data_IF_249230911328
#
_entry.id   IF_249230911328
#
_cell.length_a   1.000
_cell.length_b   1.000
_cell.length_c   1.000
_cell.angle_alpha   90.00
_cell.angle_beta   90.00
_cell.angle_gamma   90.00
#
_symmetry.space_group_name_H-M   'P 1'
#
loop_
_entity.id
_entity.type
_entity.pdbx_description
1 polymer ?
#
# COMPACT_ATOMS: atom_id res chain seq x y z
N UNK A 1 -15.10 -20.95 -0.19
CA UNK A 1 -16.09 -19.61 0.85
C UNK A 1 -16.35 -18.11 0.78
N UNK A 2 -17.32 -17.84 0.96
CA UNK A 2 -17.72 -16.51 0.59
C UNK A 2 -18.07 -16.55 1.98
N UNK A 3 -17.45 -15.34 2.81
CA UNK A 3 -17.63 -14.38 3.98
C UNK A 3 -17.98 -13.29 3.68
N UNK A 4 -18.83 -12.72 3.91
CA UNK A 4 -20.08 -11.06 3.96
C UNK A 4 -19.62 -10.11 5.21
N UNK A 5 -18.45 -10.13 6.00
CA UNK A 5 -18.18 -9.80 7.47
C UNK A 5 -17.43 -8.56 7.01
N UNK A 6 -17.25 -7.61 7.26
CA UNK A 6 -16.42 -6.41 7.30
C UNK A 6 -14.99 -6.42 7.79
N UNK A 7 -14.46 -5.87 7.19
CA UNK A 7 -13.10 -5.83 7.87
C UNK A 7 -12.84 -4.35 8.87
N UNK A 8 -13.63 -3.38 8.58
CA UNK A 8 -13.91 -1.97 9.32
C UNK A 8 -13.81 -2.27 10.81
N UNK A 9 -14.25 -3.69 11.23
CA UNK A 9 -14.23 -3.41 12.77
C UNK A 9 -13.33 -5.16 13.49
N UNK A 10 -12.92 -5.08 14.37
CA UNK A 10 -12.06 -6.13 14.88
C UNK A 10 -12.84 -7.27 15.06
N UNK A 11 -13.61 -7.39 15.53
CA UNK A 11 -14.91 -8.84 15.70
C UNK A 11 -15.19 -9.10 14.41
N UNK A 12 -15.88 -8.90 13.78
CA UNK A 12 -15.90 -9.21 12.28
C UNK A 12 -15.16 -9.52 11.35
N UNK A 13 -14.09 -8.66 11.25
CA UNK A 13 -12.36 -9.48 11.08
C UNK A 13 -11.97 -10.43 11.51
N UNK A 14 -11.81 -10.87 12.60
CA UNK A 14 -11.56 -12.09 13.17
C UNK A 14 -12.16 -13.35 12.56
N UNK A 15 -13.91 -13.09 12.40
CA UNK A 15 -14.60 -13.82 12.12
C UNK A 15 -14.17 -14.23 10.30
N UNK A 16 -13.48 -13.41 9.38
CA UNK A 16 -13.34 -13.79 8.38
C UNK A 16 -11.77 -14.67 8.55
N UNK A 17 -11.36 -14.57 9.30
CA UNK A 17 -10.00 -15.65 9.44
C UNK A 17 -10.69 -16.98 9.59
N UNK A 18 -11.12 -16.77 10.96
CA UNK A 18 -12.13 -18.15 11.61
C UNK A 18 -12.99 -18.93 10.15
N UNK A 19 -13.47 -18.09 9.67
CA UNK A 19 -14.30 -18.64 8.36
C UNK A 19 -13.25 -19.72 7.79
N UNK A 20 -11.87 -19.44 7.35
CA UNK A 20 -11.45 -19.90 5.66
C UNK A 20 -10.14 -21.03 7.33
N UNK A 21 -9.95 -20.78 8.22
CA UNK A 21 -10.06 -22.28 9.33
C UNK A 21 -11.18 -23.18 9.30
N UNK A 22 -12.05 -22.98 9.44
CA UNK A 22 -13.60 -23.92 10.16
C UNK A 22 -14.07 -24.33 8.62
N UNK A 23 -12.72 -23.95 7.61
CA UNK A 23 -13.67 -24.36 5.88
C UNK A 23 -12.52 -25.11 5.62
N UNK A 24 -11.26 -25.21 6.02
CA UNK A 24 -9.79 -25.97 5.45
C UNK A 24 -8.79 -26.19 6.15
N UNK A 25 -9.03 -25.94 7.86
CA UNK A 25 -8.11 -26.25 8.95
C UNK A 25 -7.21 -25.68 8.93
N UNK A 26 -6.95 -24.57 8.09
CA UNK A 26 -5.71 -24.15 8.20
C UNK A 26 -5.62 -23.06 7.10
N UNK A 27 -4.46 -21.90 7.74
CA UNK A 27 -4.50 -20.83 6.67
C UNK A 27 -2.85 -20.69 6.55
N UNK A 28 -2.48 -20.41 5.24
CA UNK A 28 -1.49 -19.95 4.06
C UNK A 28 -0.81 -18.61 4.44
N UNK A 29 -1.97 -18.04 4.01
CA UNK A 29 -1.56 -16.58 3.71
C UNK A 29 -2.78 -15.56 3.99
N UNK A 30 -2.55 -14.24 3.92
CA UNK A 30 -3.62 -13.00 3.61
C UNK A 30 -3.23 -12.30 2.80
N UNK A 31 -4.55 -11.93 2.05
CA UNK A 31 -4.31 -11.07 1.04
C UNK A 31 -5.50 -9.39 1.39
N UNK A 32 -4.58 -8.43 1.99
CA UNK A 32 -5.26 -7.45 2.51
C UNK A 32 -5.69 -7.13 1.03
N UNK A 33 -6.79 -6.72 0.65
CA UNK A 33 -7.19 -6.09 -0.66
C UNK A 33 -8.42 -5.01 -0.24
N UNK A 34 -9.15 -4.95 0.50
CA UNK A 34 -10.20 -4.50 1.18
C UNK A 34 -9.84 -2.94 0.77
N UNK A 35 -10.85 -1.81 0.01
CA UNK A 35 -10.41 -0.61 -0.10
C UNK A 35 -11.81 -0.34 -0.86
N UNK A 36 -12.11 1.71 -0.42
CA UNK A 36 -13.06 2.24 -0.72
C UNK A 36 -12.28 3.54 -1.10
N UNK A 37 -13.21 4.18 -2.02
CA UNK A 37 -12.69 5.68 -1.55
C UNK A 37 -13.81 7.01 -1.71
N UNK A 38 -13.31 8.10 -0.99
CA UNK A 38 -13.85 8.95 -0.49
C UNK A 38 -12.74 9.86 -1.04
N UNK A 39 -12.29 10.50 -2.46
CA UNK A 39 -11.49 11.56 -2.56
C UNK A 39 -12.31 13.03 -2.17
N UNK A 40 -11.67 13.86 -2.40
CA UNK A 40 -11.54 15.05 -2.00
C UNK A 40 -10.68 16.19 -1.58
N UNK A 41 -10.72 17.36 -2.31
CA UNK A 41 -9.32 18.35 -2.23
C UNK A 41 -9.66 18.38 -0.64
N UNK A 42 -8.37 18.37 0.15
CA UNK A 42 -7.84 18.63 1.57
C UNK A 42 -8.10 19.57 2.50
N UNK A 43 -8.74 20.74 2.08
CA UNK A 43 -9.98 21.58 2.73
C UNK A 43 -10.96 21.61 2.49
N UNK A 44 -11.28 20.85 1.51
CA UNK A 44 -13.64 20.29 1.23
C UNK A 44 -13.29 18.58 2.01
N UNK A 45 -12.25 17.81 2.26
CA UNK A 45 -12.44 16.55 2.78
C UNK A 45 -13.03 17.03 4.11
N UNK A 46 -14.38 15.61 4.42
CA UNK A 46 -15.15 15.98 5.69
C UNK A 46 -14.07 14.96 6.40
N UNK A 47 -14.47 14.73 7.59
CA UNK A 47 -13.50 14.10 9.07
C UNK A 47 -14.02 12.50 8.52
N UNK A 48 -15.48 12.17 7.81
CA UNK A 48 -16.44 11.35 7.74
C UNK A 48 -15.63 10.48 6.54
N UNK A 49 -15.20 11.22 5.58
CA UNK A 49 -14.58 10.58 4.67
C UNK A 49 -13.24 10.28 4.72
N UNK A 50 -12.47 10.71 6.08
CA UNK A 50 -11.43 10.35 6.28
C UNK A 50 -11.22 9.50 7.18
N UNK A 51 -11.55 9.49 8.17
CA UNK A 51 -12.04 8.21 9.17
C UNK A 51 -12.08 6.94 8.19
N UNK A 52 -13.57 7.01 7.60
CA UNK A 52 -14.26 5.77 7.09
C UNK A 52 -12.95 4.81 5.19
N UNK A 53 -11.97 5.93 5.42
CA UNK A 53 -11.17 5.03 4.47
C UNK A 53 -9.91 4.89 5.14
N UNK A 54 -9.92 5.43 6.46
CA UNK A 54 -8.96 5.08 7.62
C UNK A 54 -8.86 3.81 7.95
N UNK A 55 -10.45 3.72 8.86
CA UNK A 55 -10.99 2.50 9.34
C UNK A 55 -11.03 1.37 8.19
N UNK A 56 -11.53 1.44 7.08
CA UNK A 56 -11.68 0.23 5.83
C UNK A 56 -9.96 -0.32 5.36
N UNK A 57 -9.12 0.36 4.95
CA UNK A 57 -8.02 0.18 4.52
C UNK A 57 -6.94 0.04 5.79
N UNK A 58 -6.76 0.82 6.48
CA UNK A 58 -5.09 0.51 7.42
C UNK A 58 -5.88 0.21 9.07
N UNK A 59 -6.91 -0.11 8.94
CA UNK A 59 -7.60 -0.49 10.14
C UNK A 59 -8.00 -2.15 9.91
N UNK A 60 -9.02 -2.16 8.69
CA UNK A 60 -8.96 -3.49 8.16
C UNK A 60 -7.54 -4.23 7.96
N UNK A 61 -7.10 -3.66 7.33
CA UNK A 61 -5.71 -4.53 7.18
C UNK A 61 -4.68 -4.80 8.74
N UNK A 62 -5.33 -3.98 9.68
CA UNK A 62 -4.55 -4.31 11.36
C UNK A 62 -5.10 -5.59 11.51
N UNK A 63 -6.84 -5.15 11.54
CA UNK A 63 -7.55 -6.18 12.10
C UNK A 63 -7.26 -7.20 11.53
N UNK A 64 -7.40 -8.12 10.26
CA UNK A 64 -7.62 -8.99 9.58
C UNK A 64 -6.09 -9.60 10.28
N UNK A 65 -5.11 -8.96 9.47
CA UNK A 65 -3.55 -9.34 10.33
C UNK A 65 -3.21 -9.85 11.61
N UNK A 66 -4.07 -9.04 12.23
CA UNK A 66 -3.96 -9.74 14.12
C UNK A 66 -4.59 -10.86 14.22
N UNK A 67 -5.63 -10.76 13.72
CA UNK A 67 -6.41 -12.14 13.81
C UNK A 67 -5.45 -13.63 13.49
N UNK A 68 -5.12 -12.93 12.20
CA UNK A 68 -3.71 -13.95 11.55
C UNK A 68 -2.75 -14.54 12.62
N UNK A 69 -2.10 -13.46 12.74
CA UNK A 69 -1.03 -13.83 13.01
C UNK A 69 -0.39 -14.76 14.32
N UNK A 70 -1.42 -15.22 15.16
CA UNK A 70 -1.42 -15.96 16.34
C UNK A 70 -1.20 -17.19 15.58
N UNK A 71 -1.95 -17.75 14.65
CA UNK A 71 -1.94 -18.88 14.21
C UNK A 71 -0.54 -19.00 13.13
N UNK A 72 -0.01 -17.78 12.48
CA UNK A 72 0.65 -17.57 12.06
C UNK A 72 2.13 -18.22 12.65
N UNK A 73 2.35 -17.79 13.80
CA UNK A 73 3.40 -17.90 15.01
C UNK A 73 3.27 -19.23 15.60
N UNK A 74 1.79 -19.37 15.48
CA UNK A 74 2.05 -21.32 15.73
C UNK A 74 2.20 -22.38 15.14
N UNK A 75 2.02 -21.95 13.75
CA UNK A 75 2.98 -22.79 12.86
C UNK A 75 4.19 -22.75 11.99
N UNK A 76 4.89 -21.42 12.62
CA UNK A 76 5.88 -21.47 11.92
C UNK A 76 5.64 -21.14 10.52
N UNK A 77 5.01 -20.32 10.12
CA UNK A 77 5.13 -20.05 8.54
C UNK A 77 3.65 -19.21 8.75
N UNK A 78 3.37 -18.79 7.61
CA UNK A 78 2.79 -17.64 6.86
C UNK A 78 3.11 -16.41 5.97
N UNK A 79 2.44 -15.77 5.59
CA UNK A 79 2.97 -14.79 4.67
C UNK A 79 1.38 -14.16 4.54
N UNK A 80 1.67 -12.59 4.87
CA UNK A 80 0.56 -11.52 4.27
C UNK A 80 1.10 -10.37 3.22
N UNK A 81 0.41 -10.25 2.45
CA UNK A 81 0.52 -9.33 1.04
C UNK A 81 -0.53 -8.17 1.27
N UNK A 82 -0.17 -6.68 1.05
CA UNK A 82 -0.88 -5.45 1.58
C UNK A 82 -1.35 -4.92 0.32
N UNK A 83 -2.23 -4.57 -0.03
CA UNK A 83 -2.33 -3.19 -0.95
C UNK A 83 -2.33 -2.60 -0.73
N UNK A 84 -1.39 -1.83 -0.81
CA UNK A 84 -0.34 -0.10 -0.59
C UNK A 84 -1.11 0.65 -2.57
N UNK A 85 -0.57 1.86 -2.65
CA UNK A 85 -0.91 2.56 -3.70
C UNK A 85 0.88 3.71 -4.18
N UNK A 86 0.78 4.22 -5.43
CA UNK A 86 1.74 5.25 -5.75
C UNK A 86 1.43 6.26 -4.90
N UNK A 87 -0.02 6.39 -5.26
CA UNK A 87 -0.81 7.37 -3.84
C UNK A 87 -0.20 8.24 -2.80
N UNK A 88 0.07 6.81 -1.98
CA UNK A 88 0.82 6.99 -0.73
C UNK A 88 2.30 7.42 -0.97
N UNK A 89 2.98 6.17 -1.84
CA UNK A 89 3.83 6.28 -1.39
C UNK A 89 4.76 7.38 -2.98
N UNK A 90 3.74 8.20 -3.50
CA UNK A 90 5.02 9.01 -4.26
C UNK A 90 3.95 10.17 -4.09
N UNK A 91 2.53 10.27 -4.02
CA UNK A 91 1.30 11.17 -4.04
C UNK A 91 0.06 11.48 -5.13
N UNK A 92 -1.28 11.85 -4.74
CA UNK A 92 -1.68 12.42 -5.84
C UNK A 92 -2.63 13.48 -4.73
N UNK A 93 -3.63 13.80 -6.05
CA UNK A 93 -4.37 14.96 -5.24
C UNK A 93 -5.68 14.22 -4.76
N UNK A 94 -6.40 15.33 -4.30
CA UNK A 94 -7.58 14.79 -3.09
C UNK A 94 -7.81 13.80 -2.95
N UNK A 95 -6.71 12.64 -2.42
CA UNK A 95 -6.37 11.63 -1.85
C UNK A 95 -5.63 11.86 -0.68
N UNK A 96 -5.52 12.61 0.58
CA UNK A 96 -4.63 12.41 1.58
C UNK A 96 -5.51 11.42 2.76
N UNK A 97 -6.69 11.63 2.93
CA UNK A 97 -7.06 10.18 3.43
C UNK A 97 -6.69 8.61 2.86
N UNK A 98 -6.52 8.45 1.78
CA UNK A 98 -6.07 6.95 1.62
C UNK A 98 -4.96 7.17 0.83
N UNK A 99 -3.98 8.30 0.43
CA UNK A 99 -2.51 8.37 0.51
C UNK A 99 -1.57 8.16 1.95
N UNK A 100 -2.53 8.56 3.34
CA UNK A 100 -2.74 8.33 4.42
C UNK A 100 -2.49 6.86 4.96
N UNK A 101 -3.56 6.59 4.80
CA UNK A 101 -4.14 4.92 5.04
C UNK A 101 -3.02 3.86 4.05
N UNK A 102 -2.61 3.96 2.63
CA UNK A 102 -1.82 3.22 2.04
C UNK A 102 -0.47 3.69 2.50
N UNK A 103 -0.07 4.53 2.64
CA UNK A 103 1.13 4.93 3.28
C UNK A 103 1.49 3.84 4.88
N UNK A 104 0.49 4.50 5.58
CA UNK A 104 0.45 3.31 6.95
C UNK A 104 0.37 2.24 6.91
N UNK A 105 -0.34 1.69 6.15
CA UNK A 105 -0.22 0.32 5.54
C UNK A 105 1.65 -0.75 5.23
N UNK A 106 2.37 0.74 4.41
CA UNK A 106 3.43 0.31 4.11
C UNK A 106 4.16 0.43 5.40
N UNK A 107 3.98 1.27 6.86
CA UNK A 107 4.63 0.98 8.59
C UNK A 107 4.54 -0.59 8.77
N UNK A 108 2.62 -0.41 8.97
CA UNK A 108 2.53 -1.82 9.28
C UNK A 108 2.40 -3.22 9.00
N UNK A 109 3.01 -3.24 7.45
CA UNK A 109 3.82 -4.14 6.89
C UNK A 109 5.23 -4.77 7.38
N UNK A 110 5.81 -3.64 7.16
CA UNK A 110 7.13 -3.66 7.60
C UNK A 110 7.82 -4.00 8.89
N UNK A 111 6.92 -3.21 10.43
CA UNK A 111 6.32 -3.87 11.53
C UNK A 111 6.45 -5.23 11.64
N UNK A 112 5.35 -5.68 10.53
CA UNK A 112 5.07 -7.50 10.91
C UNK A 112 5.77 -8.43 10.58
N UNK A 113 6.75 -7.98 9.41
CA UNK A 113 7.92 -8.58 8.70
C UNK A 113 8.99 -8.83 9.62
N UNK A 114 9.36 -7.37 10.34
CA UNK A 114 10.37 -7.58 11.65
C UNK A 114 9.78 -8.18 12.81
N UNK A 115 8.58 -8.45 13.34
CA UNK A 115 8.23 -8.55 14.62
C UNK A 115 8.11 -10.28 14.56
N UNK A 116 7.87 -10.63 12.62
CA UNK A 116 7.09 -12.11 13.07
C UNK A 116 8.49 -12.71 11.93
N UNK A 117 9.71 -12.09 12.10
CA UNK A 117 10.47 -13.01 11.03
C UNK A 117 11.20 -14.39 11.74
N UNK A 118 11.39 -14.54 12.94
CA UNK A 118 11.49 -15.46 13.46
C UNK A 118 10.88 -16.86 13.91
N UNK A 119 9.61 -16.32 13.23
CA UNK A 119 8.24 -17.64 12.90
C UNK A 119 8.23 -17.89 11.22
N UNK A 120 9.00 -17.49 10.76
CA UNK A 120 9.23 -17.74 9.25
C UNK A 120 7.84 -16.98 8.83
N UNK A 121 7.34 -15.80 9.32
CA UNK A 121 5.93 -15.15 8.94
C UNK A 121 6.66 -13.71 7.91
N UNK A 122 6.15 -13.90 6.73
CA UNK A 122 6.65 -12.96 5.73
C UNK A 122 5.58 -11.81 5.42
N UNK A 123 5.98 -10.59 5.47
CA UNK A 123 5.29 -9.34 4.76
C UNK A 123 5.38 -8.40 4.05
N UNK A 124 5.19 -8.58 2.93
CA UNK A 124 5.09 -7.77 1.63
C UNK A 124 3.89 -6.32 1.38
N UNK A 125 4.11 -5.74 0.76
CA UNK A 125 3.23 -4.90 -0.02
C UNK A 125 2.76 -4.69 -1.78
N UNK A 126 1.38 -4.67 -2.43
CA UNK A 126 1.81 -4.40 -3.53
C UNK A 126 1.16 -2.96 -4.27
N UNK A 127 1.22 -2.30 -4.90
CA UNK A 127 0.95 -1.09 -5.35
C UNK A 127 0.21 -1.46 -6.83
N UNK A 128 -1.22 -1.46 -6.93
CA UNK A 128 -1.36 -2.18 -8.02
C UNK A 128 -1.88 -0.70 -9.27
N UNK A 129 -1.41 -0.91 -10.35
CA UNK A 129 -1.81 -0.32 -11.30
C UNK A 129 -3.17 -1.23 -12.09
N UNK A 130 -4.56 -0.95 -11.78
CA UNK A 130 -5.32 -2.23 -12.31
C UNK A 130 -6.81 -1.10 -12.50
N UNK A 131 -7.49 -1.60 -13.71
CA UNK A 131 -8.91 -0.90 -14.17
C UNK A 131 -9.69 -1.43 -12.96
N UNK A 132 -10.67 -0.86 -12.28
CA UNK A 132 -11.45 -1.61 -11.35
C UNK A 132 -12.76 -0.17 -11.53
N UNK A 133 -13.49 -0.80 -10.93
CA UNK A 133 -14.82 -0.19 -10.53
C UNK A 133 -14.97 1.58 -10.14
N UNK A 134 -13.69 1.52 -9.02
CA UNK A 134 -13.18 2.81 -8.22
C UNK A 134 -12.88 3.76 -9.52
N UNK A 135 -12.19 3.26 -10.46
CA UNK A 135 -11.68 4.29 -11.58
C UNK A 135 -12.20 4.54 -12.62
N UNK A 136 -13.88 3.78 -12.72
CA UNK A 136 -14.73 3.89 -13.78
C UNK A 136 -15.34 5.26 -13.76
N UNK A 137 -15.01 6.24 -12.90
CA UNK A 137 -15.48 7.11 -13.15
C UNK A 137 -14.62 8.50 -13.88
N UNK A 138 -13.87 8.06 -14.39
CA UNK A 138 -12.93 9.11 -15.51
C UNK A 138 -13.69 9.92 -16.76
N UNK A 139 -13.86 10.77 -16.81
CA UNK A 139 -14.74 11.46 -18.45
C UNK A 139 -14.06 10.89 -19.48
N UNK A 140 -14.80 10.66 -20.43
CA UNK A 140 -14.93 10.02 -21.74
C UNK A 140 -15.42 10.63 -22.76
N UNK A 141 -15.56 12.47 -22.52
CA UNK A 141 -16.20 13.04 -23.81
C UNK A 141 -14.87 13.37 -24.42
N UNK A 142 -13.65 13.78 -24.40
CA UNK A 142 -13.32 13.89 -25.62
C UNK A 142 -12.56 12.13 -25.86
N UNK A 143 -12.45 12.33 -27.21
CA UNK A 143 -11.70 11.39 -28.21
C UNK A 143 -9.64 10.94 -27.25
N UNK A 144 -9.42 12.18 -26.92
CA UNK A 144 -8.39 11.88 -26.08
C UNK A 144 -8.48 10.92 -24.93
N UNK A 145 -9.45 11.45 -23.97
CA UNK A 145 -10.05 10.74 -22.86
C UNK A 145 -10.33 9.14 -23.01
N UNK A 146 -11.53 9.04 -24.71
CA UNK A 146 -11.72 7.48 -24.37
C UNK A 146 -10.48 6.95 -25.02
N UNK A 147 -9.48 7.51 -25.39
CA UNK A 147 -7.90 6.87 -26.04
C UNK A 147 -7.17 6.13 -24.22
N UNK A 148 -7.44 7.06 -23.45
CA UNK A 148 -6.47 7.36 -22.46
C UNK A 148 -7.18 5.92 -21.73
N UNK A 149 -8.48 5.77 -21.31
CA UNK A 149 -9.43 5.17 -20.83
C UNK A 149 -9.36 4.11 -21.37
N UNK A 150 -9.26 3.83 -22.63
CA UNK A 150 -9.10 2.69 -23.50
C UNK A 150 -7.98 1.44 -23.44
N UNK A 151 -6.73 2.69 -22.94
CA UNK A 151 -5.53 2.14 -22.46
C UNK A 151 -5.50 1.48 -20.83
N UNK A 152 -6.16 2.39 -20.15
CA UNK A 152 -6.64 2.03 -18.80
C UNK A 152 -7.10 0.44 -18.43
N UNK A 153 -7.94 0.32 -19.43
CA UNK A 153 -8.98 -0.62 -19.00
C UNK A 153 -7.73 -1.82 -19.58
N UNK A 154 -7.07 -2.25 -20.02
CA UNK A 154 -5.98 -2.98 -20.30
C UNK A 154 -5.63 -3.57 -19.53
N UNK A 155 -5.43 -2.54 -18.51
CA UNK A 155 -4.54 -3.11 -17.11
C UNK A 155 -5.75 -3.59 -16.01
N UNK A 156 -5.59 -4.83 -16.60
CA UNK A 156 -6.94 -5.82 -15.97
C UNK A 156 -5.92 -6.63 -14.40
N UNK A 157 -6.86 -6.40 -13.67
CA UNK A 157 -6.75 -6.85 -11.97
C UNK A 157 -6.17 -8.22 -12.34
N UNK A 158 -6.21 -9.23 -13.05
CA UNK A 158 -5.63 -10.45 -13.61
C UNK A 158 -4.02 -10.20 -13.74
N UNK A 159 -3.66 -9.09 -14.06
CA UNK A 159 -2.11 -8.78 -14.21
C UNK A 159 -1.28 -8.81 -12.40
N UNK A 160 -2.32 -8.41 -11.50
CA UNK A 160 -1.89 -8.34 -9.98
C UNK A 160 -1.70 -9.56 -9.67
N UNK A 161 -2.78 -10.67 -9.70
CA UNK A 161 -2.77 -11.96 -9.45
C UNK A 161 -1.42 -12.42 -9.46
N UNK A 162 -0.43 -12.73 -10.28
CA UNK A 162 0.29 -13.77 -10.17
C UNK A 162 1.67 -13.32 -9.03
N UNK A 163 2.19 -12.03 -8.76
CA UNK A 163 2.59 -11.64 -7.90
C UNK A 163 2.10 -11.82 -6.39
N UNK A 164 0.50 -11.95 -6.67
CA UNK A 164 0.44 -11.89 -4.98
C UNK A 164 0.39 -13.40 -4.69
N UNK A 165 0.00 -14.22 -5.62
CA UNK A 165 0.58 -15.49 -5.52
C UNK A 165 1.77 -16.32 -5.48
N UNK A 166 2.64 -15.52 -5.86
CA UNK A 166 4.11 -15.89 -5.63
C UNK A 166 4.07 -15.10 -4.49
N UNK A 167 4.24 -14.36 -4.06
CA UNK A 167 4.61 -13.35 -2.35
C UNK A 167 4.29 -14.65 -1.91
N UNK A 168 2.71 -15.16 -1.87
CA UNK A 168 2.29 -16.20 -1.16
C UNK A 168 2.58 -17.50 -0.84
N UNK A 169 3.89 -17.57 -1.95
CA UNK A 169 4.33 -19.35 -2.19
C UNK A 169 5.85 -19.46 -1.41
N UNK A 170 6.27 -20.87 -1.29
CA UNK A 170 7.52 -20.99 -0.28
C UNK A 170 8.44 -20.48 -1.59
N UNK A 171 8.13 -19.98 -2.85
CA UNK A 171 9.23 -19.93 -3.83
C UNK A 171 9.39 -17.97 -3.26
N UNK A 172 8.90 -17.33 -2.30
CA UNK A 172 8.93 -16.32 -2.23
C UNK A 172 9.34 -15.83 -0.57
N UNK A 173 10.38 -17.28 -0.30
CA UNK A 173 10.72 -17.70 1.13
C UNK A 173 12.15 -16.46 1.97
N UNK A 174 12.45 -15.94 0.76
CA UNK A 174 13.40 -15.15 1.27
C UNK A 174 13.14 -13.37 1.12
N UNK A 175 11.83 -13.23 0.53
CA UNK A 175 11.18 -12.03 0.26
C UNK A 175 10.41 -11.38 1.22
N UNK A 176 10.67 -10.51 1.64
CA UNK A 176 9.97 -10.07 3.26
C UNK A 176 10.09 -8.58 2.91
N UNK A 177 9.14 -8.01 3.64
CA UNK A 177 9.32 -6.28 3.82
C UNK A 177 9.73 -5.61 2.42
N UNK A 178 9.17 -5.58 1.43
CA UNK A 178 9.20 -5.49 0.00
C UNK A 178 8.23 -4.59 -0.19
N UNK A 179 8.09 -3.46 -1.27
CA UNK A 179 7.10 -2.63 -1.96
C UNK A 179 6.83 -3.14 -3.38
N UNK A 180 6.14 -3.46 -4.30
CA UNK A 180 6.39 -3.93 -5.37
C UNK A 180 5.22 -3.34 -6.00
N UNK A 181 5.34 -2.32 -6.99
CA UNK A 181 4.64 -1.65 -7.27
C UNK A 181 4.21 -2.91 -9.06
N UNK A 182 2.89 -2.98 -9.42
CA UNK A 182 2.72 -3.63 -10.96
C UNK A 182 1.59 -3.42 -11.26
N UNK A 183 1.94 -2.76 -12.82
CA UNK A 183 1.82 -1.98 -14.04
C UNK A 183 1.32 -2.61 -15.25
N UNK A 184 0.56 -3.35 -15.67
CA UNK A 184 0.29 -4.47 -16.62
C UNK A 184 1.34 -5.70 -16.76
N UNK A 185 2.33 -5.60 -17.02
CA UNK A 185 3.38 -6.27 -17.41
C UNK A 185 4.69 -6.18 -16.83
N UNK A 186 4.45 -5.00 -16.49
CA UNK A 186 5.66 -4.40 -15.57
C UNK A 186 5.33 -5.35 -13.85
N UNK A 187 7.10 -4.98 -13.31
CA UNK A 187 6.62 -5.61 -12.05
C UNK A 187 7.85 -4.45 -11.75
N UNK A 188 7.68 -3.19 -10.55
CA UNK A 188 8.59 -2.64 -10.20
C UNK A 188 8.79 -2.85 -8.54
N UNK A 189 10.44 -2.79 -8.28
CA UNK A 189 10.50 -2.79 -7.12
C UNK A 189 10.90 -1.17 -6.53
N UNK A 190 9.83 -1.03 -5.53
CA UNK A 190 9.68 0.18 -4.64
C UNK A 190 10.70 0.58 -3.75
N UNK A 191 12.13 1.83 -4.11
CA UNK A 191 12.69 2.15 -2.87
C UNK A 191 11.62 2.62 -1.78
N UNK A 192 12.77 2.39 -0.63
CA UNK A 192 12.04 2.78 0.90
C UNK A 192 12.88 3.56 1.27
N UNK A 193 12.26 4.79 2.23
CA UNK A 193 12.88 5.46 2.94
C UNK A 193 14.27 5.13 3.73
N UNK A 194 15.34 5.65 3.11
CA UNK A 194 16.40 6.05 4.17
C UNK A 194 17.10 7.19 4.12
N UNK A 195 17.78 7.52 5.29
CA UNK A 195 18.60 9.01 4.92
C UNK A 195 19.52 8.72 3.32
N UNK A 196 19.18 10.29 2.81
CA UNK A 196 19.93 10.40 1.50
C UNK A 196 21.63 11.30 2.11
N UNK A 197 21.16 11.94 3.10
CA UNK A 197 21.93 13.12 3.26
C UNK A 197 22.40 13.32 4.84
N UNK A 198 23.43 13.63 5.47
CA UNK A 198 22.92 14.06 6.64
C UNK A 198 24.03 15.48 6.58
N UNK A 199 23.83 16.50 7.81
CA UNK A 199 24.76 17.26 7.82
C UNK A 199 24.99 17.50 9.20
N UNK A 200 26.31 17.92 9.72
CA UNK A 200 26.87 18.19 11.28
C UNK A 200 26.74 19.68 11.49
N UNK A 201 26.54 20.04 12.76
CA UNK A 201 27.34 21.35 13.27
C UNK A 201 27.53 21.13 15.07
N UNK A 202 28.64 21.35 15.32
CA UNK A 202 29.78 20.94 16.81
C UNK A 202 29.06 22.25 17.82
N UNK A 203 28.54 22.62 17.62
CA UNK A 203 27.91 24.37 18.33
C UNK A 203 26.50 23.88 18.48
N UNK A 204 25.79 22.87 17.54
CA UNK A 204 24.77 22.43 17.41
C UNK A 204 23.60 23.90 16.43
N UNK A 205 22.43 23.66 16.32
CA UNK A 205 21.75 24.69 14.89
C UNK A 205 20.57 25.42 15.68
N UNK A 206 20.66 26.96 15.46
CA UNK A 206 19.39 27.80 15.40
C UNK A 206 18.69 27.60 14.07
N UNK A 207 17.68 28.19 14.34
CA UNK A 207 16.84 28.26 13.01
C UNK A 207 17.60 29.34 11.65
N UNK A 208 17.90 30.10 12.60
CA UNK A 208 18.61 31.00 11.46
C UNK A 208 19.91 30.25 10.81
N UNK A 209 20.70 29.25 11.64
CA UNK A 209 22.11 28.68 10.99
C UNK A 209 21.31 27.77 10.08
N UNK A 210 20.36 27.17 10.40
CA UNK A 210 19.78 26.24 9.46
C UNK A 210 19.21 26.96 7.87
N UNK A 211 18.68 27.89 8.17
CA UNK A 211 18.03 28.71 6.75
C UNK A 211 19.61 28.92 6.12
N UNK A 212 20.51 29.61 7.16
CA UNK A 212 21.89 30.12 5.83
C UNK A 212 22.67 28.99 5.91
N UNK A 213 23.08 27.91 6.19
CA UNK A 213 24.04 26.45 5.98
C UNK A 213 23.09 25.47 6.00
N UNK A 214 22.56 25.06 6.85
CA UNK A 214 21.68 23.66 6.58
C UNK A 214 20.87 23.51 5.34
N UNK A 215 19.76 24.42 5.03
CA UNK A 215 18.95 23.79 4.01
C UNK A 215 19.50 24.40 2.67
N UNK A 216 20.65 24.87 2.62
CA UNK A 216 21.00 24.91 1.19
C UNK A 216 22.21 23.75 1.03
N UNK A 217 22.88 23.64 1.82
CA UNK A 217 23.53 22.01 1.92
C UNK A 217 22.68 20.80 1.59
N UNK A 218 21.54 21.14 1.88
CA UNK A 218 20.82 19.48 1.60
C UNK A 218 19.46 19.90 0.82
N UNK A 219 19.52 21.19 -0.13
CA UNK A 219 18.74 21.63 -1.04
C UNK A 219 18.85 20.65 -2.29
N UNK A 220 20.03 20.09 -2.94
CA UNK A 220 20.40 19.53 -3.60
C UNK A 220 19.37 18.21 -3.97
N UNK A 221 19.08 17.79 -2.90
CA UNK A 221 19.06 16.28 -2.72
C UNK A 221 17.37 16.31 -2.12
N UNK A 222 16.59 17.31 -2.77
CA UNK A 222 15.37 17.57 -2.49
C UNK A 222 14.25 16.67 -3.38
N UNK A 223 13.44 16.13 -3.03
CA UNK A 223 12.73 15.49 -4.18
C UNK A 223 11.84 15.89 -4.77
N UNK A 224 11.36 16.69 -5.77
CA UNK A 224 10.30 17.54 -6.45
C UNK A 224 9.17 16.89 -5.40
N UNK A 225 8.11 17.89 -5.44
CA UNK A 225 6.87 17.70 -5.22
C UNK A 225 5.97 17.00 -6.87
N UNK A 226 6.18 15.29 -7.07
CA UNK A 226 5.86 14.95 -8.28
C UNK A 226 4.26 14.15 -7.34
N UNK A 227 3.67 13.85 -8.63
CA UNK A 227 2.31 12.63 -8.36
C UNK A 227 3.09 11.67 -9.21
N UNK A 228 1.83 10.40 -8.53
CA UNK A 228 2.02 8.84 -9.53
C UNK A 228 2.09 9.05 -11.01
N UNK A 229 1.34 9.84 -11.57
CA UNK A 229 1.48 10.23 -12.82
C UNK A 229 2.83 10.81 -13.63
N UNK A 230 3.05 11.86 -12.53
CA UNK A 230 4.66 12.45 -13.78
C UNK A 230 6.13 11.48 -13.16
N UNK A 231 5.65 10.44 -12.19
CA UNK A 231 6.87 9.28 -11.95
C UNK A 231 6.63 8.05 -12.86
N UNK A 232 5.53 7.84 -13.07
CA UNK A 232 5.00 6.76 -14.30
C UNK A 232 4.46 7.54 -15.41
N UNK A 233 5.44 8.27 -16.12
CA UNK A 233 4.66 8.92 -17.61
C UNK A 233 4.75 8.17 -18.40
N UNK A 234 5.46 6.73 -19.10
CA UNK A 234 4.97 6.44 -19.84
C UNK A 234 4.10 5.52 -20.10
N UNK A 235 3.68 4.59 -21.47
CA UNK A 235 2.97 4.03 -21.72
C UNK A 235 2.82 2.69 -20.87
N UNK A 236 1.98 1.61 -20.33
CA UNK A 236 2.26 0.91 -20.03
C UNK A 236 2.64 -0.65 -20.78
N UNK A 237 3.46 -1.05 -20.21
CA UNK A 237 4.08 -2.39 -21.37
C UNK A 237 3.43 -4.13 -20.77
#
# INVERSE_FOLDING_TARGET
VANFETVAEAIPASRIVKTAIDSFGKLDGVVNNAGILRDAIFHRMSIDAFESVIKVHLMGSFYVSHAAARLFREQESGAFVHFTSTSGLVGNYGQANYAAAKLGIVGLSKSIALDMERFHVRSNCVSPFAWSRLIGTIPTETEAEKARVAKIQQMGPEKIAPICAFLLSDAAKDVTGQIFAVRMNEIFLMSQSRPLRSIHRGEGWTPQTIAEHGMPALKSSFYKLDRSADIFNWDAI
#
